data_IF_064334482514
#
_entry.id   IF_064334482514
#
_cell.length_a   1.000
_cell.length_b   1.000
_cell.length_c   1.000
_cell.angle_alpha   90.00
_cell.angle_beta   90.00
_cell.angle_gamma   90.00
#
_symmetry.space_group_name_H-M   'P 1'
#
loop_
_entity.id
_entity.type
_entity.pdbx_description
1 polymer ?
#
# COMPACT_ATOMS: atom_id res chain seq x y z
N UNK A 1 -4.93 12.61 -5.72
CA UNK A 1 -4.14 12.41 -4.50
C UNK A 1 -3.24 13.68 -4.11
N UNK A 2 -3.22 13.78 -3.21
CA UNK A 2 -2.29 14.91 -2.82
C UNK A 2 -0.89 14.45 -1.99
N UNK A 3 0.06 14.95 -3.29
CA UNK A 3 1.11 14.71 -3.01
C UNK A 3 1.90 16.04 -2.55
N UNK A 4 2.75 16.14 -1.66
CA UNK A 4 3.64 17.19 -1.93
C UNK A 4 5.04 16.85 -2.76
N UNK A 5 4.79 17.89 -4.23
CA UNK A 5 5.70 17.21 -4.86
C UNK A 5 7.01 18.51 -5.40
N UNK A 6 7.50 19.15 -4.07
CA UNK A 6 7.87 20.34 -4.24
C UNK A 6 9.34 20.40 -3.28
N UNK A 7 10.15 21.28 -3.79
CA UNK A 7 11.62 20.81 -2.59
C UNK A 7 12.31 19.95 -2.73
N UNK A 8 12.84 19.15 -1.75
CA UNK A 8 13.49 17.87 -1.66
C UNK A 8 13.07 16.55 -1.51
N UNK A 9 11.53 16.82 -1.69
CA UNK A 9 10.59 15.71 -1.78
C UNK A 9 10.80 15.55 -3.53
N UNK A 10 10.18 16.39 -4.18
CA UNK A 10 10.29 16.10 -5.60
C UNK A 10 11.63 15.17 -5.59
N UNK A 11 12.79 15.16 -5.27
CA UNK A 11 13.49 14.31 -5.64
C UNK A 11 13.30 12.75 -5.37
N UNK A 12 12.57 11.98 -4.63
CA UNK A 12 11.93 10.63 -4.19
C UNK A 12 10.71 10.40 -4.94
N UNK A 13 10.45 11.71 -6.45
CA UNK A 13 9.71 10.97 -7.95
C UNK A 13 11.19 10.20 -8.36
N UNK A 14 11.93 10.33 -8.74
CA UNK A 14 12.66 9.23 -9.01
C UNK A 14 12.90 7.75 -8.33
N UNK A 15 12.70 6.37 -9.06
CA UNK A 15 12.47 5.52 -8.09
C UNK A 15 13.77 4.90 -8.08
N UNK A 16 14.74 5.71 -8.68
CA UNK A 16 16.24 4.67 -7.92
C UNK A 16 16.53 5.72 -6.82
N UNK A 17 16.10 6.83 -6.36
CA UNK A 17 16.55 7.33 -5.55
C UNK A 17 15.56 7.43 -4.42
N UNK A 18 14.13 6.84 -4.94
CA UNK A 18 12.99 6.47 -3.60
C UNK A 18 13.70 5.50 -3.22
N UNK A 19 14.36 4.29 -4.32
CA UNK A 19 14.67 2.83 -3.32
C UNK A 19 15.96 3.30 -2.82
N UNK A 20 16.60 3.59 -3.14
CA UNK A 20 18.32 4.16 -2.07
C UNK A 20 17.47 4.81 -0.78
N UNK A 21 16.71 5.09 -0.79
CA UNK A 21 15.92 6.39 0.67
C UNK A 21 15.68 5.21 1.41
N UNK A 22 14.44 4.48 0.79
CA UNK A 22 13.69 3.34 1.20
C UNK A 22 15.18 2.21 1.98
N UNK A 23 16.16 2.20 1.76
CA UNK A 23 17.34 1.26 1.92
C UNK A 23 17.64 1.74 3.16
N UNK A 24 18.33 3.22 3.10
CA UNK A 24 19.13 3.65 4.42
C UNK A 24 17.87 3.83 5.65
N UNK A 25 16.75 4.27 5.49
CA UNK A 25 15.68 4.67 6.60
C UNK A 25 15.51 2.96 7.12
N UNK A 26 15.97 1.84 6.52
CA UNK A 26 15.77 0.75 6.80
C UNK A 26 14.70 -0.10 6.91
N UNK A 27 14.17 -0.15 5.84
CA UNK A 27 12.74 -0.43 5.82
C UNK A 27 13.21 -1.81 4.98
N UNK A 28 13.99 -1.95 4.67
CA UNK A 28 14.21 -3.51 3.62
C UNK A 28 13.45 -5.01 4.81
N UNK A 29 14.04 -5.26 5.54
CA UNK A 29 13.96 -5.71 6.96
C UNK A 29 12.62 -5.83 7.39
N UNK A 30 12.06 -4.72 7.45
CA UNK A 30 10.35 -4.58 8.27
C UNK A 30 9.53 -4.95 6.88
N UNK A 31 10.27 -4.84 5.40
CA UNK A 31 9.18 -5.30 4.42
C UNK A 31 9.24 -6.58 4.01
N UNK A 32 10.41 -7.45 4.87
CA UNK A 32 10.26 -8.94 5.09
C UNK A 32 9.37 -9.30 5.74
N UNK A 33 9.36 -8.92 6.73
CA UNK A 33 8.03 -9.39 7.96
C UNK A 33 6.47 -9.08 7.63
N UNK A 34 6.89 -7.74 7.26
CA UNK A 34 5.31 -7.32 6.48
C UNK A 34 4.80 -8.26 5.82
N UNK A 35 5.51 -8.58 4.33
CA UNK A 35 5.31 -9.04 3.25
C UNK A 35 4.94 -10.70 3.96
N UNK A 36 5.72 -11.26 4.45
CA UNK A 36 5.84 -13.00 4.76
C UNK A 36 4.81 -12.81 5.85
N UNK A 37 4.18 -11.98 6.52
CA UNK A 37 2.91 -11.70 6.92
C UNK A 37 1.83 -11.65 6.95
N UNK A 38 1.73 -11.15 6.14
CA UNK A 38 0.10 -10.55 5.38
C UNK A 38 0.31 -10.88 3.97
N UNK A 39 1.30 -11.77 3.41
CA UNK A 39 0.92 -12.41 1.97
C UNK A 39 1.36 -13.77 1.79
N UNK A 40 1.24 -14.93 3.08
CA UNK A 40 1.40 -16.17 2.65
C UNK A 40 0.54 -16.95 1.75
N UNK A 41 0.89 -16.52 0.41
CA UNK A 41 0.01 -17.02 -0.57
C UNK A 41 0.18 -18.19 -1.12
N UNK A 42 -0.51 -19.12 -1.76
CA UNK A 42 -0.50 -20.33 -2.51
C UNK A 42 -0.17 -19.72 -3.88
N UNK A 43 0.82 -20.90 -4.41
CA UNK A 43 0.83 -21.11 -6.10
C UNK A 43 -0.26 -20.71 -6.40
N UNK A 44 -0.39 -19.98 -7.69
CA UNK A 44 -1.39 -19.50 -8.82
C UNK A 44 -2.22 -18.70 -7.91
N UNK A 45 -1.95 -18.27 -6.93
CA UNK A 45 -2.80 -16.83 -6.48
C UNK A 45 -2.62 -15.80 -6.65
N UNK A 46 -3.73 -14.99 -7.02
CA UNK A 46 -4.23 -13.51 -8.02
C UNK A 46 -3.73 -12.11 -7.09
N UNK A 47 -2.84 -11.44 -7.45
CA UNK A 47 -2.39 -10.76 -6.67
C UNK A 47 -2.97 -9.18 -7.48
N UNK A 48 -3.68 -8.22 -6.66
CA UNK A 48 -3.08 -6.94 -7.54
C UNK A 48 -3.05 -5.76 -6.20
N UNK A 49 -1.77 -5.27 -6.32
CA UNK A 49 -0.94 -4.03 -5.94
C UNK A 49 -1.38 -2.77 -6.81
N UNK A 50 -2.20 -2.50 -5.68
CA UNK A 50 -2.89 -0.52 -5.83
C UNK A 50 -2.04 0.25 -5.20
N UNK A 51 -1.51 1.35 -6.05
CA UNK A 51 -0.13 2.39 -6.41
C UNK A 51 1.10 1.17 -5.71
N UNK A 52 1.43 0.32 -6.56
CA UNK A 52 2.54 -0.71 -6.83
C UNK A 52 3.76 0.32 -6.91
N UNK A 53 4.13 1.25 -7.36
CA UNK A 53 5.31 2.02 -6.97
C UNK A 53 6.39 1.74 -7.78
N UNK A 54 7.55 0.93 -7.33
CA UNK A 54 8.25 0.44 -8.16
C UNK A 54 8.34 -1.23 -7.97
N UNK A 55 7.72 -1.33 -7.86
CA UNK A 55 7.26 -3.11 -7.83
C UNK A 55 7.71 -3.69 -6.47
N UNK A 56 7.94 -3.16 -5.51
CA UNK A 56 8.91 -3.38 -4.33
C UNK A 56 8.30 -4.57 -4.20
N UNK A 57 6.92 -5.36 -3.88
CA UNK A 57 6.40 -6.42 -3.27
C UNK A 57 7.00 -7.59 -3.86
N UNK A 58 7.26 -7.78 -4.82
CA UNK A 58 7.96 -8.36 -6.38
C UNK A 58 9.49 -9.24 -5.41
N UNK A 59 9.73 -8.45 -4.83
CA UNK A 59 11.18 -8.46 -4.11
C UNK A 59 10.48 -9.80 -2.77
N UNK A 60 9.23 -9.82 -2.67
CA UNK A 60 8.92 -10.54 -1.41
C UNK A 60 8.01 -11.83 -1.23
N UNK A 61 7.55 -11.94 -2.38
CA UNK A 61 6.31 -12.86 -3.07
C UNK A 61 7.33 -14.02 -4.00
N UNK A 62 6.53 -15.16 -4.16
CA UNK A 62 7.13 -16.02 -4.87
C UNK A 62 6.70 -16.31 -6.34
N UNK A 63 7.55 -16.59 -6.72
CA UNK A 63 7.57 -16.51 -8.57
C UNK A 63 6.40 -16.66 -9.32
N UNK A 64 5.56 -17.63 -8.67
CA UNK A 64 4.24 -18.42 -9.61
C UNK A 64 3.25 -17.85 -9.05
N UNK A 65 3.26 -16.71 -8.13
CA UNK A 65 2.05 -15.21 -8.24
C UNK A 65 1.56 -15.01 -9.35
N UNK A 66 0.60 -14.63 -9.83
CA UNK A 66 0.16 -13.88 -10.69
C UNK A 66 -0.25 -12.40 -10.40
N UNK A 67 0.95 -11.70 -10.30
CA UNK A 67 0.88 -10.15 -9.97
C UNK A 67 0.27 -9.11 -11.09
N UNK A 68 -0.38 -8.27 -10.55
CA UNK A 68 -0.87 -7.06 -11.26
C UNK A 68 -0.58 -5.90 -10.71
N UNK A 69 0.24 -5.33 -10.89
CA UNK A 69 0.49 -3.53 -10.09
C UNK A 69 -0.11 -2.58 -11.13
N UNK A 70 -0.49 -1.41 -10.19
CA UNK A 70 -1.81 -0.71 -10.78
C UNK A 70 -0.89 0.92 -10.21
N UNK A 71 -0.30 2.19 -10.97
CA UNK A 71 0.25 3.08 -10.38
C UNK A 71 -0.45 4.07 -11.56
N UNK A 72 -0.48 5.25 -11.00
CA UNK A 72 -0.95 6.44 -11.87
C UNK A 72 0.52 7.56 -11.80
N UNK A 73 1.29 6.96 -11.63
CA UNK A 73 3.16 7.67 -11.86
C UNK A 73 3.57 6.65 -12.87
N UNK A 74 3.61 7.79 -14.13
CA UNK A 74 3.95 6.77 -15.33
C UNK A 74 5.92 6.37 -14.94
N UNK A 75 6.83 7.28 -14.74
CA UNK A 75 7.94 6.48 -14.35
C UNK A 75 8.17 5.32 -13.46
N UNK A 76 7.38 5.47 -12.33
CA UNK A 76 7.28 3.84 -11.46
C UNK A 76 6.53 2.66 -12.72
N UNK A 77 5.90 2.77 -13.15
CA UNK A 77 5.23 1.63 -14.51
C UNK A 77 6.32 1.26 -15.45
N UNK A 78 6.60 2.41 -15.70
CA UNK A 78 8.01 2.18 -16.97
C UNK A 78 9.20 1.75 -16.50
N UNK A 79 9.94 1.60 -15.35
CA UNK A 79 10.47 0.89 -14.13
C UNK A 79 10.08 -0.01 -13.82
N UNK A 80 8.54 -0.47 -13.44
CA UNK A 80 8.29 -1.54 -13.36
C UNK A 80 8.67 -2.55 -14.72
N UNK A 81 8.07 -1.81 -15.70
CA UNK A 81 8.01 -2.66 -17.33
C UNK A 81 9.37 -3.30 -17.34
N UNK A 82 10.36 -2.29 -17.25
CA UNK A 82 11.95 -2.54 -17.34
C UNK A 82 12.66 -3.87 -16.53
N UNK A 83 12.11 -3.84 -15.06
CA UNK A 83 12.91 -4.67 -14.44
C UNK A 83 12.18 -5.48 -13.78
N UNK A 84 10.14 -5.98 -14.07
CA UNK A 84 10.12 -6.64 -13.46
C UNK A 84 9.05 -7.33 -14.63
N UNK A 85 9.11 -7.78 -16.11
CA UNK A 85 8.60 -7.85 -17.13
C UNK A 85 8.18 -9.34 -17.30
N UNK A 86 8.84 -10.19 -16.41
CA UNK A 86 8.66 -11.57 -16.69
C UNK A 86 7.80 -12.12 -15.00
N UNK A 87 7.83 -10.81 -14.22
CA UNK A 87 6.72 -11.34 -12.90
C UNK A 87 5.77 -10.73 -12.34
N UNK A 88 5.22 -9.96 -13.73
CA UNK A 88 3.91 -8.92 -13.70
C UNK A 88 3.47 -8.58 -14.49
N UNK A 89 2.17 -8.04 -14.56
CA UNK A 89 1.87 -6.98 -15.79
C UNK A 89 1.46 -5.54 -14.57
N UNK A 90 1.66 -4.60 -15.46
CA UNK A 90 2.09 -3.22 -14.89
C UNK A 90 1.23 -2.36 -15.54
N UNK A 91 0.07 -1.76 -15.25
CA UNK A 91 -0.92 -0.75 -15.97
C UNK A 91 -0.49 0.78 -14.91
N UNK A 92 -0.55 1.82 -16.62
CA UNK A 92 -0.84 2.98 -15.62
C UNK A 92 -1.72 3.48 -15.62
N UNK A 93 -2.30 3.39 -14.98
CA UNK A 93 -3.56 4.19 -14.25
C UNK A 93 -3.98 4.96 -12.96
N UNK A 94 -5.13 5.46 -13.11
CA UNK A 94 -5.64 5.64 -11.41
C UNK A 94 -6.73 4.86 -10.79
N UNK A 95 -6.13 4.46 -10.05
CA UNK A 95 -7.14 3.42 -9.10
C UNK A 95 -8.36 4.11 -8.58
N UNK A 96 -9.22 3.50 -9.17
CA UNK A 96 -10.75 3.77 -8.07
C UNK A 96 -11.61 4.77 -8.84
N UNK A 97 -10.97 5.28 -10.15
CA UNK A 97 -11.77 5.95 -10.96
C UNK A 97 -12.78 4.86 -12.38
N UNK A 98 -13.04 3.59 -12.50
CA UNK A 98 -13.63 3.06 -13.15
C UNK A 98 -13.63 1.69 -12.60
N UNK A 99 -14.95 0.86 -12.79
CA UNK A 99 -14.99 -0.11 -12.07
C UNK A 99 -14.16 -1.21 -13.80
N UNK A 100 -13.60 -1.87 -13.28
CA UNK A 100 -13.08 -3.33 -14.49
C UNK A 100 -14.05 -4.41 -14.23
N UNK A 101 -14.94 -4.81 -14.86
CA UNK A 101 -15.95 -5.56 -14.65
C UNK A 101 -15.41 -6.94 -14.77
N UNK A 102 -14.19 -7.39 -15.08
CA UNK A 102 -13.25 -8.68 -15.88
C UNK A 102 -12.48 -8.63 -14.19
N UNK A 103 -12.62 -8.19 -13.15
CA UNK A 103 -11.56 -7.72 -11.76
C UNK A 103 -13.04 -8.08 -11.20
N UNK A 104 -14.08 -8.46 -11.20
CA UNK A 104 -14.89 -8.52 -10.18
C UNK A 104 -14.58 -10.15 -10.04
N UNK A 105 -14.56 -10.11 -8.06
CA UNK A 105 -14.48 -11.36 -7.75
C UNK A 105 -13.17 -12.28 -8.21
N UNK A 106 -12.27 -11.24 -8.80
CA UNK A 106 -10.97 -12.18 -9.06
C UNK A 106 -9.47 -12.25 -8.32
N UNK A 107 -9.55 -11.17 -7.58
CA UNK A 107 -8.07 -11.46 -6.85
C UNK A 107 -8.37 -12.26 -5.12
N UNK A 108 -7.24 -13.44 -4.73
CA UNK A 108 -7.31 -13.91 -3.52
C UNK A 108 -5.99 -12.69 -2.40
N UNK A 109 -5.89 -11.95 -3.02
CA UNK A 109 -4.73 -10.69 -2.19
C UNK A 109 -4.82 -9.62 -2.77
N UNK A 110 -5.20 -8.18 -2.31
CA UNK A 110 -4.99 -6.95 -2.92
C UNK A 110 -3.94 -6.02 -1.91
N UNK A 111 -3.10 -5.76 -2.36
CA UNK A 111 -1.83 -4.48 -1.78
C UNK A 111 -2.62 -3.86 -1.60
N UNK A 112 -2.08 -2.54 -0.45
CA UNK A 112 -2.46 -0.76 -0.83
C UNK A 112 -1.08 -0.38 0.37
N UNK A 113 0.04 -0.55 -0.33
CA UNK A 113 1.02 -0.51 0.56
C UNK A 113 0.95 0.84 0.73
N UNK A 114 1.14 2.42 1.29
CA UNK A 114 2.00 3.37 1.63
C UNK A 114 0.34 4.45 0.32
N UNK A 115 -0.72 4.09 0.36
CA UNK A 115 -1.31 4.45 -0.26
C UNK A 115 -2.64 5.55 0.45
N UNK A 116 -3.49 4.57 1.61
CA UNK A 116 -4.25 6.06 1.65
C UNK A 116 -4.51 7.39 2.47
N UNK A 117 -2.90 7.39 3.13
CA UNK A 117 -2.58 8.68 3.80
C UNK A 117 -2.35 9.75 2.45
N UNK A 118 -2.43 9.16 1.39
CA UNK A 118 -2.19 10.16 0.37
C UNK A 118 -3.27 10.78 -0.24
N UNK A 119 -4.54 9.57 0.28
CA UNK A 119 -6.32 10.20 -0.53
C UNK A 119 -7.00 10.61 0.67
N UNK A 120 -7.79 11.67 0.27
CA UNK A 120 -8.94 11.85 0.71
C UNK A 120 -9.87 10.79 1.36
N UNK A 121 -10.61 11.20 2.44
CA UNK A 121 -11.81 10.14 2.90
C UNK A 121 -12.68 9.32 1.86
N UNK A 122 -13.39 11.01 0.69
CA UNK A 122 -14.07 9.60 -0.43
C UNK A 122 -13.32 8.54 -1.18
N UNK A 123 -11.98 9.35 -1.25
CA UNK A 123 -10.78 8.50 -2.64
C UNK A 123 -10.50 7.20 -1.70
N UNK A 124 -10.54 7.75 -0.41
CA UNK A 124 -9.27 6.18 0.20
C UNK A 124 -11.07 4.62 0.15
N UNK A 125 -12.76 5.43 0.62
CA UNK A 125 -13.83 4.94 0.60
C UNK A 125 -13.91 3.92 -0.91
N UNK A 126 -13.15 5.30 -1.85
CA UNK A 126 -13.68 4.58 -2.78
C UNK A 126 -12.44 3.57 -3.50
N UNK A 127 -11.48 3.45 -3.27
CA UNK A 127 -10.61 2.16 -3.28
C UNK A 127 -11.24 1.01 -2.35
N UNK A 128 -10.87 1.38 -1.40
CA UNK A 128 -11.64 0.11 -0.40
C UNK A 128 -13.02 -0.47 -0.45
N UNK A 129 -13.83 0.38 -1.08
CA UNK A 129 -15.74 -0.48 -1.82
C UNK A 129 -14.57 -1.28 -2.98
N UNK A 130 -13.89 -0.55 -3.76
CA UNK A 130 -13.75 -1.53 -5.20
C UNK A 130 -12.51 -2.81 -5.46
N UNK A 131 -11.97 -2.46 -4.02
CA UNK A 131 -11.14 -3.83 -3.56
C UNK A 131 -11.54 -4.79 -3.12
N UNK A 132 -12.89 -4.43 -2.03
CA UNK A 132 -13.94 -5.49 -2.02
C UNK A 132 -14.62 -5.65 -3.08
N UNK A 133 -14.80 -5.51 -4.13
CA UNK A 133 -15.88 -5.82 -5.38
C UNK A 133 -14.50 -6.62 -5.86
N UNK A 134 -13.52 -6.58 -6.01
CA UNK A 134 -12.12 -6.97 -6.75
C UNK A 134 -12.11 -8.67 -6.15
N UNK A 135 -11.97 -8.49 -4.84
CA UNK A 135 -12.09 -9.78 -3.59
C UNK A 135 -12.74 -10.95 -4.29
N UNK A 136 -12.23 -12.19 -4.32
CA UNK A 136 -13.21 -13.50 -3.99
C UNK A 136 -13.80 -13.86 -2.68
N UNK A 137 -14.34 -14.48 -2.08
CA UNK A 137 -14.92 -14.69 -1.26
C UNK A 137 -13.92 -15.10 -0.17
N UNK A 138 -13.67 -14.98 1.01
CA UNK A 138 -12.24 -15.68 1.48
C UNK A 138 -10.94 -14.26 1.34
N UNK A 139 -11.04 -13.53 0.21
CA UNK A 139 -9.74 -12.83 -0.36
C UNK A 139 -9.81 -11.89 0.37
N UNK A 140 -8.76 -10.98 0.31
CA UNK A 140 -8.66 -9.63 1.98
C UNK A 140 -7.77 -8.47 1.40
N UNK A 141 -7.82 -7.84 1.58
CA UNK A 141 -7.21 -6.17 1.36
C UNK A 141 -6.16 -6.10 2.40
N UNK A 142 -5.17 -6.24 2.13
CA UNK A 142 -3.84 -5.21 3.19
C UNK A 142 -3.31 -3.81 2.92
N UNK A 143 -3.80 -2.57 4.05
CA UNK A 143 -2.98 -1.69 3.75
C UNK A 143 -2.12 -1.17 4.71
N UNK A 144 -1.42 -0.31 4.99
CA UNK A 144 0.27 -0.02 5.58
C UNK A 144 0.41 1.43 5.15
N UNK A 145 -0.25 2.05 6.48
CA UNK A 145 -0.01 3.69 5.90
C UNK A 145 0.17 4.35 7.35
N UNK A 146 0.87 5.81 6.91
CA UNK A 146 1.40 6.50 7.74
C UNK A 146 0.29 6.58 9.10
N UNK A 147 0.07 6.64 10.22
CA UNK A 147 -0.60 7.33 11.26
C UNK A 147 0.13 8.03 12.32
N UNK A 148 -1.33 8.22 12.65
CA UNK A 148 -0.98 8.95 14.57
C UNK A 148 -1.79 8.12 15.33
N UNK A 149 -1.22 8.00 16.48
CA UNK A 149 -1.52 7.02 17.68
C UNK A 149 -1.68 8.08 19.26
N UNK A 150 -2.54 7.52 20.27
CA UNK A 150 -2.73 8.40 21.64
C UNK A 150 -1.58 8.47 22.12
N UNK A 151 -0.69 7.53 21.96
CA UNK A 151 0.56 7.16 22.87
C UNK A 151 2.18 7.36 21.79
N UNK A 152 1.68 8.39 21.10
CA UNK A 152 2.88 8.69 20.19
C UNK A 152 3.78 10.08 20.92
N UNK A 153 5.31 9.15 21.12
CA UNK A 153 5.96 10.41 21.10
C UNK A 153 5.94 11.49 20.33
N UNK A 154 6.43 13.04 21.17
CA UNK A 154 6.54 14.69 20.48
C UNK A 154 7.54 14.29 18.90
N UNK A 155 8.44 13.39 19.11
CA UNK A 155 9.71 13.41 18.25
C UNK A 155 8.96 12.67 16.89
N UNK A 156 8.06 11.14 17.24
CA UNK A 156 7.19 10.57 16.27
C UNK A 156 5.86 11.46 15.48
N UNK A 157 5.29 12.41 16.10
CA UNK A 157 4.03 12.97 15.60
C UNK A 157 5.33 14.18 14.96
N UNK A 158 6.37 14.54 15.37
CA UNK A 158 7.07 15.32 13.94
C UNK A 158 7.75 14.75 12.95
N UNK A 159 8.03 13.74 12.79
CA UNK A 159 7.85 12.59 11.86
C UNK A 159 6.89 12.23 10.60
N UNK A 160 5.81 12.12 11.43
CA UNK A 160 4.87 11.61 10.97
C UNK A 160 4.21 13.20 10.38
N UNK A 161 4.15 14.22 10.75
CA UNK A 161 3.70 15.33 10.13
C UNK A 161 4.86 15.93 8.89
N UNK A 162 5.79 15.27 9.19
CA UNK A 162 6.56 15.43 7.81
C UNK A 162 6.41 14.36 6.69
N UNK A 163 5.56 13.64 6.59
CA UNK A 163 4.98 12.55 5.74
C UNK A 163 4.82 13.20 4.03
N UNK A 164 4.74 12.69 3.43
CA UNK A 164 4.42 12.93 1.95
C UNK A 164 2.52 12.89 1.74
N UNK A 165 2.20 12.14 2.53
CA UNK A 165 0.86 12.22 2.49
C UNK A 165 0.34 13.35 3.12
N UNK A 166 -1.11 13.96 2.82
CA UNK A 166 -1.64 14.95 3.37
C UNK A 166 -2.90 14.83 4.07
N UNK A 167 -2.86 13.38 3.37
CA UNK A 167 -4.51 12.87 4.50
C UNK A 167 -3.93 11.51 5.81
N UNK A 168 -2.95 11.82 6.50
CA UNK A 168 -2.26 10.97 7.37
C UNK A 168 -3.43 11.03 8.65
N UNK A 169 -3.90 10.39 8.91
CA UNK A 169 -5.15 9.59 10.01
C UNK A 169 -4.89 9.43 11.43
N UNK A 170 -5.74 9.15 11.80
CA UNK A 170 -5.67 8.02 13.25
C UNK A 170 -5.81 6.80 13.42
N UNK A 171 -5.27 6.17 13.87
CA UNK A 171 -5.48 4.55 13.74
C UNK A 171 -7.14 4.43 13.60
N UNK A 172 -7.90 5.10 14.53
CA UNK A 172 -9.49 4.77 14.88
C UNK A 172 -9.68 5.22 13.24
N UNK A 173 -9.78 5.90 12.67
CA UNK A 173 -10.19 6.69 11.22
C UNK A 173 -10.00 5.68 9.97
N UNK A 174 -8.53 4.86 10.02
CA UNK A 174 -8.59 3.89 9.52
C UNK A 174 -10.18 3.03 9.62
N UNK A 175 -9.75 2.45 10.64
CA UNK A 175 -10.59 1.66 10.81
C UNK A 175 -12.12 1.64 10.68
N UNK A 176 -12.79 3.06 11.19
CA UNK A 176 -14.00 3.53 10.21
C UNK A 176 -14.08 3.49 8.91
N UNK A 177 -13.32 3.96 8.44
CA UNK A 177 -13.14 4.02 6.48
C UNK A 177 -13.39 2.18 6.29
N UNK A 178 -12.74 1.30 6.84
CA UNK A 178 -12.90 -0.12 6.75
C UNK A 178 -13.71 -0.74 7.06
N UNK A 179 -14.43 -0.56 7.71
CA UNK A 179 -15.60 -1.33 8.49
C UNK A 179 -16.56 -0.63 8.04
N UNK A 180 -16.55 0.16 6.78
CA UNK A 180 -17.75 0.68 5.87
C UNK A 180 -18.21 -0.55 5.06
N UNK A 181 -16.83 -1.27 4.53
CA UNK A 181 -16.97 -2.01 3.29
C UNK A 181 -16.87 -3.82 4.15
N UNK A 182 -15.80 -3.63 5.01
CA UNK A 182 -15.57 -4.98 5.44
C UNK A 182 -15.76 -4.99 7.35
N UNK A 183 -16.67 -6.29 6.88
CA UNK A 183 -16.85 -7.05 8.86
C UNK A 183 -15.68 -7.51 9.81
N UNK A 184 -15.05 -7.88 8.93
CA UNK A 184 -13.45 -8.47 9.36
C UNK A 184 -12.58 -7.31 9.12
N UNK A 185 -11.95 -6.67 9.88
CA UNK A 185 -10.80 -5.55 9.90
C UNK A 185 -9.92 -6.08 11.32
N UNK A 186 -8.62 -6.35 11.06
CA UNK A 186 -7.80 -7.04 11.66
C UNK A 186 -6.67 -6.01 11.88
N UNK A 187 -6.05 -5.15 12.86
CA UNK A 187 -5.14 -4.31 12.63
C UNK A 187 -4.30 -3.89 13.47
N UNK A 188 -3.14 -3.57 13.28
CA UNK A 188 -1.67 -3.60 13.96
C UNK A 188 -0.91 -2.14 13.68
N UNK A 189 -0.51 -1.71 15.69
CA UNK A 189 0.70 -0.69 15.17
C UNK A 189 1.15 -1.02 15.14
N UNK A 190 2.59 -0.52 14.34
CA UNK A 190 4.14 -0.58 13.88
C UNK A 190 4.05 0.45 14.33
N UNK A 191 5.16 0.93 15.41
CA UNK A 191 6.05 1.86 15.70
C UNK A 191 7.15 1.21 16.44
N UNK A 192 8.59 2.45 15.95
CA UNK A 192 10.24 2.21 16.28
C UNK A 192 10.56 0.59 15.52
N UNK A 193 10.01 0.49 14.38
CA UNK A 193 10.49 -0.70 13.59
C UNK A 193 11.48 0.04 12.41
N UNK A 194 11.63 0.98 12.16
CA UNK A 194 12.56 2.09 11.44
C UNK A 194 13.87 2.54 11.88
N UNK A 195 14.87 2.96 11.55
CA UNK A 195 15.96 3.41 12.47
C UNK A 195 15.52 5.13 12.91
N UNK A 196 14.44 5.78 12.57
CA UNK A 196 13.88 6.41 12.81
C UNK A 196 12.04 6.19 13.44
N UNK A 197 11.72 7.15 14.51
CA UNK A 197 10.80 6.65 15.10
C UNK A 197 9.20 7.15 14.15
N UNK A 198 9.32 6.79 14.00
CA UNK A 198 7.98 6.40 12.93
C UNK A 198 7.09 5.90 12.87
N UNK A 199 5.56 5.59 12.95
CA UNK A 199 4.11 4.97 13.44
C UNK A 199 3.73 4.83 11.91
N UNK A 200 3.34 3.23 11.72
CA UNK A 200 2.39 2.97 10.62
C UNK A 200 1.39 1.95 11.27
N UNK A 201 0.27 1.83 10.28
CA UNK A 201 -0.56 1.35 10.87
C UNK A 201 -1.21 0.31 9.47
N UNK A 202 -0.74 -1.31 9.89
CA UNK A 202 -1.54 -2.42 8.57
C UNK A 202 -3.07 -2.37 9.12
N UNK A 203 -3.33 -2.59 8.17
CA UNK A 203 -4.76 -3.43 8.18
C UNK A 203 -5.28 -4.66 7.58
N UNK A 204 -6.03 -5.58 7.97
CA UNK A 204 -6.03 -6.94 7.37
C UNK A 204 -7.54 -7.12 7.04
N UNK A 205 -8.40 -6.93 6.09
CA UNK A 205 -9.63 -6.61 6.07
C UNK A 205 -10.02 -7.89 5.03
N UNK A 206 -10.70 -8.57 5.62
CA UNK A 206 -11.31 -9.86 4.71
C UNK A 206 -12.52 -9.84 4.29
N UNK A 207 -12.71 -10.69 3.07
CA UNK A 207 -14.10 -10.30 2.36
C UNK A 207 -14.93 -11.83 2.96
N UNK A 208 -15.73 -11.91 3.31
CA UNK A 208 -16.96 -12.90 4.09
C UNK A 208 -17.63 -13.18 2.91
#
# INVERSE_FOLDING_TARGET
MAQITSGIRAILENPYIYNLFQNITGDNAFRKVYFSTYFNLSKGSKVLDLGCGTGIMLKYIDEDIEYLGVDFEKDYIDYCRNNYSTRGTFLHEKVGETIREEWLGYFDAINAHGLLHHLSDVESENIISTAYKYLKPGGYLVTFDTTYHDNQSFLSKWFVSKDRGQNVRHTSEYIDLAKRNFTKVDGKLYSNYRRIPYATYAMKMTKE
#
